data_IF_577141488331
#
_entry.id   IF_577141488331
#
_cell.length_a   1.000
_cell.length_b   1.000
_cell.length_c   1.000
_cell.angle_alpha   90.00
_cell.angle_beta   90.00
_cell.angle_gamma   90.00
#
_symmetry.space_group_name_H-M   'P 1'
#
loop_
_entity.id
_entity.type
_entity.pdbx_description
1 polymer ?
#
# COMPACT_ATOMS: atom_id res chain seq x y z
N UNK A 1 -27.90 -6.50 0.85
CA UNK A 1 -27.06 -6.93 1.42
C UNK A 1 -25.98 -6.76 -0.18
N UNK A 2 -24.83 -7.33 0.05
CA UNK A 2 -23.73 -7.04 -1.26
C UNK A 2 -23.78 -8.14 -1.80
N UNK A 3 -23.51 -8.45 -2.95
CA UNK A 3 -23.49 -9.82 -3.26
C UNK A 3 -22.28 -9.38 -4.18
N UNK A 4 -21.04 -10.54 -3.95
CA UNK A 4 -20.06 -10.47 -4.96
C UNK A 4 -20.07 -11.75 -5.91
N UNK A 5 -20.44 -11.15 -7.12
CA UNK A 5 -20.17 -12.76 -8.05
C UNK A 5 -18.41 -12.78 -8.89
N UNK A 6 -17.98 -13.62 -9.04
CA UNK A 6 -16.87 -13.64 -9.74
C UNK A 6 -16.95 -14.38 -10.84
N UNK A 7 -16.32 -13.29 -12.13
CA UNK A 7 -16.35 -13.48 -12.89
C UNK A 7 -14.70 -13.29 -14.19
N UNK A 8 -14.91 -13.54 -15.34
CA UNK A 8 -13.55 -13.56 -16.39
C UNK A 8 -14.08 -12.36 -17.10
N UNK A 9 -13.07 -11.41 -17.09
CA UNK A 9 -12.98 -10.65 -18.61
C UNK A 9 -12.24 -10.92 -19.61
N UNK A 10 -13.48 -11.00 -20.39
CA UNK A 10 -12.97 -11.02 -21.76
C UNK A 10 -13.83 -10.10 -23.01
N UNK A 11 -12.64 -9.12 -23.27
CA UNK A 11 -12.95 -8.15 -24.04
C UNK A 11 -13.28 -6.83 -23.00
N UNK A 12 -14.85 -6.36 -23.68
CA UNK A 12 -16.00 -5.88 -23.15
C UNK A 12 -16.80 -6.29 -22.06
N UNK A 13 -16.80 -7.56 -21.93
CA UNK A 13 -17.81 -8.30 -20.61
C UNK A 13 -16.97 -8.79 -20.26
N UNK A 14 -18.15 -9.33 -18.68
CA UNK A 14 -17.40 -10.18 -17.51
C UNK A 14 -18.62 -11.29 -17.64
N UNK A 15 -17.70 -12.65 -18.07
CA UNK A 15 -18.34 -14.21 -18.35
C UNK A 15 -18.27 -14.39 -16.79
N UNK A 16 -19.06 -14.82 -16.26
CA UNK A 16 -19.95 -16.05 -15.29
C UNK A 16 -20.32 -17.17 -15.74
N UNK A 17 -19.09 -17.97 -15.38
CA UNK A 17 -19.65 -19.71 -15.87
C UNK A 17 -20.45 -20.21 -14.99
N UNK A 18 -20.68 -19.93 -13.43
CA UNK A 18 -21.12 -21.09 -12.41
C UNK A 18 -22.26 -20.21 -11.85
N UNK A 19 -22.85 -19.48 -12.00
CA UNK A 19 -23.59 -18.61 -11.37
C UNK A 19 -24.78 -17.77 -12.27
N UNK A 20 -26.39 -18.01 -12.16
CA UNK A 20 -27.49 -17.63 -12.59
C UNK A 20 -27.49 -16.33 -12.45
N UNK A 21 -27.42 -15.22 -13.32
CA UNK A 21 -27.65 -13.83 -12.99
C UNK A 21 -28.62 -13.20 -12.92
N UNK A 22 -29.98 -14.66 -13.72
CA UNK A 22 -31.25 -13.91 -13.77
C UNK A 22 -32.16 -13.48 -12.99
N UNK A 23 -31.37 -13.67 -11.92
CA UNK A 23 -32.38 -12.94 -10.46
C UNK A 23 -31.56 -11.16 -10.37
N UNK A 24 -30.61 -10.78 -11.00
CA UNK A 24 -30.08 -9.50 -10.63
C UNK A 24 -30.12 -9.18 -12.24
N UNK A 25 -31.20 -9.27 -13.09
CA UNK A 25 -31.38 -8.50 -14.21
C UNK A 25 -32.31 -6.92 -13.65
N UNK A 26 -31.41 -6.18 -14.21
CA UNK A 26 -31.89 -4.65 -14.16
C UNK A 26 -31.04 -3.95 -12.79
N UNK A 27 -30.20 -4.70 -12.10
CA UNK A 27 -29.48 -4.20 -11.29
C UNK A 27 -27.85 -3.52 -11.69
N UNK A 28 -27.52 -2.16 -10.91
CA UNK A 28 -26.58 -1.61 -11.28
C UNK A 28 -25.50 -2.22 -10.33
N UNK A 29 -24.10 -2.67 -11.21
CA UNK A 29 -23.30 -3.78 -10.66
C UNK A 29 -21.90 -2.37 -10.77
N UNK A 30 -20.79 -2.80 -9.94
CA UNK A 30 -19.24 -2.34 -9.85
C UNK A 30 -18.52 -3.55 -9.91
N UNK A 31 -18.23 -3.28 -10.76
CA UNK A 31 -17.03 -3.90 -11.21
C UNK A 31 -15.49 -4.19 -11.03
N UNK A 32 -14.93 -5.20 -9.84
CA UNK A 32 -13.79 -4.79 -8.85
C UNK A 32 -12.69 -5.79 -9.69
N UNK A 33 -11.40 -5.78 -10.03
CA UNK A 33 -10.43 -6.67 -10.69
C UNK A 33 -9.75 -7.08 -9.71
N UNK A 34 -9.88 -8.43 -9.54
CA UNK A 34 -9.43 -9.06 -8.23
C UNK A 34 -7.82 -9.73 -9.05
N UNK A 35 -6.85 -9.58 -8.20
CA UNK A 35 -5.24 -10.08 -8.67
C UNK A 35 -4.83 -9.56 -9.81
N UNK A 36 -5.82 -8.41 -10.33
CA UNK A 36 -4.09 -7.68 -11.43
C UNK A 36 -3.44 -6.42 -10.65
N UNK A 37 -2.60 -6.89 -10.60
CA UNK A 37 -1.47 -5.66 -10.33
C UNK A 37 -2.01 -4.12 -11.27
N UNK A 38 -2.38 -3.22 -9.88
CA UNK A 38 -2.43 -2.32 -10.09
C UNK A 38 -1.04 -1.71 -10.94
N UNK A 39 -1.31 -1.14 -12.08
CA UNK A 39 -0.10 -0.14 -11.94
C UNK A 39 0.53 0.69 -10.98
N UNK A 40 1.37 -0.05 -9.85
CA UNK A 40 1.59 0.79 -8.84
C UNK A 40 2.68 2.33 -9.64
N UNK A 41 1.30 3.38 -10.23
CA UNK A 41 2.47 4.31 -10.82
C UNK A 41 2.93 4.93 -9.97
N UNK A 42 4.69 4.87 -9.97
CA UNK A 42 5.52 5.01 -9.11
C UNK A 42 5.43 5.84 -7.63
N UNK A 43 5.38 4.79 -7.10
CA UNK A 43 5.03 5.02 -5.47
C UNK A 43 5.65 6.18 -4.90
N UNK A 44 5.47 7.18 -4.84
CA UNK A 44 5.84 8.12 -4.47
C UNK A 44 7.43 7.76 -3.79
N UNK A 45 8.52 8.12 -4.53
CA UNK A 45 9.55 8.02 -3.38
C UNK A 45 9.13 8.53 -1.95
N UNK A 46 9.43 7.94 -0.68
CA UNK A 46 8.76 8.34 0.41
C UNK A 46 10.54 8.88 1.17
N UNK A 47 10.32 10.40 1.41
CA UNK A 47 11.24 10.96 2.14
C UNK A 47 11.44 10.55 3.31
N UNK A 48 12.11 9.54 3.99
CA UNK A 48 12.29 8.51 5.13
C UNK A 48 12.87 10.08 6.01
N UNK A 49 13.77 11.01 5.83
CA UNK A 49 14.29 11.71 6.24
C UNK A 49 13.75 12.89 6.67
N UNK A 50 12.79 13.21 6.18
CA UNK A 50 11.80 14.52 6.37
C UNK A 50 11.04 14.21 7.67
N UNK A 51 10.87 13.24 8.17
CA UNK A 51 10.35 12.87 9.62
C UNK A 51 11.04 12.90 10.73
N UNK A 52 12.69 13.10 10.46
CA UNK A 52 13.48 13.63 11.47
C UNK A 52 14.03 14.72 12.06
N UNK A 53 13.76 15.06 12.95
CA UNK A 53 14.09 16.68 13.05
C UNK A 53 15.33 16.61 13.67
N UNK A 54 16.30 16.82 12.97
CA UNK A 54 17.66 17.20 12.71
C UNK A 54 18.46 18.07 14.17
N UNK A 55 19.15 17.45 14.84
CA UNK A 55 19.32 17.85 15.79
C UNK A 55 20.99 17.47 16.53
N UNK A 56 22.03 18.93 16.59
CA UNK A 56 23.41 18.65 16.79
C UNK A 56 23.84 17.47 17.72
N UNK A 57 23.26 16.54 18.11
CA UNK A 57 23.37 15.51 18.52
C UNK A 57 23.47 14.18 17.53
N UNK A 58 22.37 14.91 16.87
CA UNK A 58 22.12 13.29 15.67
C UNK A 58 23.21 13.62 14.53
N UNK A 59 23.74 14.77 14.22
CA UNK A 59 24.70 15.28 12.92
C UNK A 59 25.95 14.93 13.45
N UNK A 60 26.17 14.81 14.83
CA UNK A 60 27.43 14.67 15.69
C UNK A 60 27.48 13.29 16.72
N UNK A 61 26.80 12.19 15.87
CA UNK A 61 26.70 11.38 16.89
C UNK A 61 27.96 10.36 17.65
N UNK A 62 28.88 10.57 16.35
CA UNK A 62 30.06 9.53 16.77
C UNK A 62 31.00 9.77 17.71
N UNK A 63 30.88 11.81 18.00
CA UNK A 63 31.76 12.55 18.98
C UNK A 63 30.89 12.38 20.29
N UNK A 64 29.82 12.76 20.22
CA UNK A 64 28.93 12.27 21.12
C UNK A 64 28.95 11.09 22.24
N UNK A 65 28.90 9.86 21.10
CA UNK A 65 29.14 8.90 21.71
C UNK A 65 30.29 7.99 22.15
N UNK A 66 31.33 8.98 21.57
CA UNK A 66 32.84 9.18 22.41
C UNK A 66 32.74 9.78 23.66
N UNK A 67 32.82 10.86 24.06
CA UNK A 67 32.27 11.59 25.07
C UNK A 67 31.41 11.03 26.19
N UNK A 68 30.32 10.24 25.71
CA UNK A 68 29.61 9.77 26.79
C UNK A 68 30.36 8.26 27.45
N UNK A 69 31.20 7.75 26.47
CA UNK A 69 32.05 6.24 26.90
C UNK A 69 33.07 7.06 28.08
N UNK A 70 33.60 8.42 27.39
CA UNK A 70 34.83 8.64 28.35
C UNK A 70 34.52 8.97 29.42
N UNK A 71 33.45 9.93 30.01
CA UNK A 71 32.95 10.46 30.84
C UNK A 71 32.02 8.88 31.63
N UNK A 72 32.06 8.22 31.18
CA UNK A 72 31.36 6.91 31.88
C UNK A 72 32.42 5.84 32.47
N UNK A 73 33.74 6.35 32.20
CA UNK A 73 35.18 5.26 32.76
C UNK A 73 35.58 6.45 34.33
N UNK A 74 34.55 6.50 34.98
CA UNK A 74 34.80 7.10 36.39
C UNK A 74 34.73 5.68 37.23
#
# INVERSE_FOLDING_TARGET
MLAAVKGVIKDNMVIVENEDLKDYNGIEVVVTLLGHPRKQGKKKEIDWDSFGIPSERGQNVDEYMKEMRENDRI
#
